data_IF_456827600862
#
_entry.id   IF_456827600862
#
_cell.length_a   1.000
_cell.length_b   1.000
_cell.length_c   1.000
_cell.angle_alpha   90.00
_cell.angle_beta   90.00
_cell.angle_gamma   90.00
#
_symmetry.space_group_name_H-M   'P 1'
#
loop_
_entity.id
_entity.type
_entity.pdbx_description
1 polymer ?
#
# COMPACT_ATOMS: atom_id res chain seq x y z
N UNK A 1 1.09 -9.21 -0.21
CA UNK A 1 -0.09 -7.81 0.41
C UNK A 1 -1.16 -8.04 -0.22
N UNK A 2 -0.90 -7.40 -1.46
CA UNK A 2 -2.63 -7.00 -2.12
C UNK A 2 -3.08 -8.57 -1.95
N UNK A 3 -2.13 -10.00 -2.30
CA UNK A 3 -2.92 -10.89 -2.06
C UNK A 3 -3.40 -11.44 -1.18
N UNK A 4 -3.06 -11.17 0.14
CA UNK A 4 -3.56 -11.14 1.53
C UNK A 4 -4.52 -10.54 1.70
N UNK A 5 -4.45 -9.16 1.41
CA UNK A 5 -5.90 -8.57 1.65
C UNK A 5 -6.42 -8.91 0.44
N UNK A 6 -6.78 -8.87 -0.25
CA UNK A 6 -7.84 -9.99 -1.77
C UNK A 6 -8.24 -11.28 -0.65
N UNK A 7 -7.06 -12.03 -0.04
CA UNK A 7 -7.85 -13.40 0.73
C UNK A 7 -8.55 -12.97 1.38
N UNK A 8 -7.81 -11.83 2.45
CA UNK A 8 -8.99 -11.34 3.58
C UNK A 8 -10.55 -10.85 2.82
N UNK A 9 -10.79 -10.36 2.05
CA UNK A 9 -11.64 -9.18 1.97
C UNK A 9 -12.45 -10.69 1.21
N UNK A 10 -12.47 -11.75 0.78
CA UNK A 10 -12.72 -12.53 0.48
C UNK A 10 -13.36 -13.74 1.19
N UNK A 11 -12.35 -13.76 2.34
CA UNK A 11 -12.52 -14.42 3.57
C UNK A 11 -13.86 -13.27 4.60
N UNK A 12 -13.68 -12.53 4.67
CA UNK A 12 -15.16 -11.60 5.03
C UNK A 12 -16.24 -11.73 4.25
N UNK A 13 -16.31 -11.70 3.06
CA UNK A 13 -17.49 -11.56 2.10
C UNK A 13 -18.05 -13.62 2.66
N UNK A 14 -17.19 -14.27 2.64
CA UNK A 14 -18.10 -15.44 2.48
C UNK A 14 -18.04 -15.92 4.37
N UNK A 15 -18.11 -15.39 5.01
CA UNK A 15 -17.75 -15.34 6.54
C UNK A 15 -18.89 -15.56 6.82
N UNK A 16 -19.96 -16.65 7.64
CA UNK A 16 -20.91 -16.97 8.31
C UNK A 16 -21.22 -16.19 9.71
N UNK A 17 -19.39 -16.22 10.15
CA UNK A 17 -19.74 -16.21 11.63
C UNK A 17 -19.24 -14.01 11.95
N UNK A 18 -19.20 -13.46 10.83
CA UNK A 18 -19.10 -12.21 10.74
C UNK A 18 -20.34 -11.39 10.68
N UNK A 19 -20.79 -10.55 11.31
CA UNK A 19 -22.29 -10.55 11.49
C UNK A 19 -22.19 -9.31 10.12
N UNK A 20 -23.35 -9.54 9.52
CA UNK A 20 -23.54 -9.05 7.80
C UNK A 20 -23.63 -7.55 8.00
N UNK A 21 -24.07 -6.51 9.53
CA UNK A 21 -23.76 -5.50 9.93
C UNK A 21 -22.92 -4.94 9.78
N UNK A 22 -21.69 -5.50 10.36
CA UNK A 22 -20.36 -5.19 10.24
C UNK A 22 -19.53 -5.32 9.40
N UNK A 23 -19.81 -6.46 8.30
CA UNK A 23 -19.27 -6.41 6.57
C UNK A 23 -19.05 -5.40 6.12
N UNK A 24 -20.10 -4.44 6.03
CA UNK A 24 -19.50 -3.44 5.28
C UNK A 24 -18.24 -2.07 5.87
N UNK A 25 -18.40 -2.00 6.74
CA UNK A 25 -17.34 -1.24 7.54
C UNK A 25 -15.69 -2.04 7.78
N UNK A 26 -15.56 -3.38 7.80
CA UNK A 26 -14.85 -4.18 7.68
C UNK A 26 -13.96 -4.14 6.12
N UNK A 27 -14.79 -4.28 5.27
CA UNK A 27 -14.42 -4.09 3.76
C UNK A 27 -13.97 -2.68 3.22
N UNK A 28 -14.62 -1.86 3.80
CA UNK A 28 -14.38 -0.19 3.54
C UNK A 28 -12.73 -0.09 3.91
N UNK A 29 -12.46 -0.55 5.36
CA UNK A 29 -10.97 -0.55 5.78
C UNK A 29 -10.50 -1.26 5.05
N UNK A 30 -10.68 -2.26 4.50
CA UNK A 30 -9.33 -3.48 3.64
C UNK A 30 -9.06 -2.69 2.28
N UNK A 31 -10.51 -2.10 1.82
CA UNK A 31 -10.09 -0.85 0.41
C UNK A 31 -9.52 0.37 0.96
N UNK A 32 -9.80 1.10 1.51
CA UNK A 32 -8.55 2.12 1.93
C UNK A 32 -7.24 1.49 2.39
N UNK A 33 -6.76 0.57 2.89
CA UNK A 33 -5.61 -0.29 3.18
C UNK A 33 -4.77 -0.63 1.65
N UNK A 34 -5.68 -0.67 0.73
CA UNK A 34 -5.25 -1.56 -0.50
C UNK A 34 -4.92 -0.14 -1.47
N UNK A 35 -5.50 1.23 -1.32
CA UNK A 35 -5.48 2.79 -1.48
C UNK A 35 -4.27 3.39 -1.40
N UNK A 36 -3.91 3.11 -0.39
CA UNK A 36 -2.96 3.79 0.60
C UNK A 36 -1.21 3.27 -0.06
N UNK A 37 -1.52 1.54 -0.07
CA UNK A 37 -0.86 0.87 -0.26
C UNK A 37 0.10 1.36 -1.70
N UNK A 38 -0.71 1.35 -2.71
CA UNK A 38 -0.66 1.62 -3.89
C UNK A 38 -0.29 3.24 -3.99
N UNK A 39 -0.57 4.22 -3.36
CA UNK A 39 -0.06 5.50 -3.02
C UNK A 39 1.24 5.21 -2.42
N UNK A 40 1.43 4.89 -1.99
CA UNK A 40 3.18 4.11 -1.10
C UNK A 40 4.17 3.80 -2.17
N UNK A 41 3.78 2.88 -2.85
CA UNK A 41 4.01 2.66 -4.01
C UNK A 41 4.75 4.01 -5.47
N UNK A 42 3.69 4.42 -5.74
CA UNK A 42 3.66 5.80 -6.31
C UNK A 42 5.13 6.40 -5.51
N UNK A 43 5.17 7.20 -4.15
CA UNK A 43 5.76 7.80 -3.65
C UNK A 43 7.11 7.37 -3.30
N UNK A 44 7.21 6.29 -3.51
CA UNK A 44 8.61 5.53 -3.20
C UNK A 44 9.50 5.74 -5.10
N UNK A 45 8.45 4.86 -5.58
CA UNK A 45 9.02 5.14 -7.03
C UNK A 45 9.38 6.64 -7.53
N UNK A 46 8.56 7.78 -7.31
CA UNK A 46 9.47 9.06 -7.35
C UNK A 46 10.38 9.44 -6.63
N UNK A 47 10.51 8.84 -5.49
CA UNK A 47 11.93 9.27 -4.57
C UNK A 47 13.08 8.22 -5.16
N UNK A 48 13.10 6.99 -5.77
CA UNK A 48 13.72 6.43 -6.79
C UNK A 48 14.39 7.50 -7.34
N UNK A 49 13.38 7.70 -8.23
CA UNK A 49 13.63 8.75 -9.51
C UNK A 49 14.63 9.63 -9.18
N UNK A 50 14.00 10.71 -8.39
CA UNK A 50 14.50 11.68 -7.73
C UNK A 50 16.04 11.52 -6.62
N UNK A 51 16.14 10.34 -5.94
CA UNK A 51 17.62 9.65 -5.71
C UNK A 51 18.50 9.50 -6.67
N UNK A 52 18.09 9.00 -8.24
CA UNK A 52 18.80 8.38 -9.51
C UNK A 52 19.73 10.37 -9.86
N UNK A 53 18.72 11.17 -9.60
CA UNK A 53 19.36 12.59 -10.26
C UNK A 53 19.83 13.08 -9.11
N UNK A 54 20.31 12.83 -7.70
CA UNK A 54 20.46 13.80 -6.94
C UNK A 54 22.15 12.92 -6.79
N UNK A 55 21.73 11.57 -6.25
CA UNK A 55 23.47 11.05 -6.28
C UNK A 55 24.17 11.25 -6.95
N UNK A 56 24.32 11.73 -8.19
CA UNK A 56 25.68 11.67 -8.84
C UNK A 56 26.20 13.11 -8.21
N UNK A 57 25.21 14.21 -8.15
CA UNK A 57 25.69 15.61 -7.55
C UNK A 57 26.33 15.64 -5.90
N UNK A 58 25.32 14.51 -5.44
CA UNK A 58 26.38 13.84 -3.79
C UNK A 58 27.06 13.78 -4.09
N UNK A 59 27.65 12.63 -5.04
CA UNK A 59 28.62 12.21 -5.21
C UNK A 59 30.09 13.12 -5.71
N UNK A 60 29.48 13.92 -6.35
CA UNK A 60 30.56 14.96 -6.62
C UNK A 60 30.99 16.06 -5.52
N UNK A 61 30.30 15.93 -4.81
CA UNK A 61 29.91 17.15 -3.08
C UNK A 61 30.90 16.04 -1.95
N UNK A 62 31.21 14.57 -2.37
CA UNK A 62 32.09 13.70 -1.35
C UNK A 62 31.06 13.75 -0.78
N UNK A 63 29.64 13.73 -0.70
CA UNK A 63 28.58 13.15 0.94
C UNK A 63 28.19 11.78 0.70
N UNK A 64 28.16 10.97 -0.22
CA UNK A 64 28.34 9.68 -0.08
C UNK A 64 29.45 9.24 -0.71
#
# INVERSE_FOLDING_TARGET
MQAKIEQVIKTVLESETISEESKPLILEKLHEWKEEKDALAEVSVRFETWWMEMEPIFAELGWI
#
